data_IF_536956751921
#
_entry.id   IF_536956751921
#
_cell.length_a   1.000
_cell.length_b   1.000
_cell.length_c   1.000
_cell.angle_alpha   90.00
_cell.angle_beta   90.00
_cell.angle_gamma   90.00
#
_symmetry.space_group_name_H-M   'P 1'
#
loop_
_entity.id
_entity.type
_entity.pdbx_description
1 polymer ?
#
# COMPACT_ATOMS: atom_id res chain seq x y z
N UNK A 1 6.28 -12.67 -24.66
CA UNK A 1 7.41 -11.33 -24.22
C UNK A 1 8.46 -11.97 -23.45
N UNK A 2 9.65 -11.66 -24.42
CA UNK A 2 10.45 -11.54 -23.56
C UNK A 2 11.58 -10.98 -22.97
N UNK A 3 12.29 -11.30 -21.71
CA UNK A 3 12.74 -9.94 -21.15
C UNK A 3 14.34 -10.16 -21.81
N UNK A 4 14.86 -8.86 -21.52
CA UNK A 4 16.28 -8.60 -22.13
C UNK A 4 17.29 -7.71 -21.12
N UNK A 5 18.00 -8.10 -20.57
CA UNK A 5 19.08 -7.30 -20.09
C UNK A 5 19.98 -6.68 -20.79
N UNK A 6 20.39 -5.36 -20.51
CA UNK A 6 21.42 -5.03 -21.45
C UNK A 6 22.81 -4.65 -20.18
N UNK A 7 23.77 -5.11 -20.00
CA UNK A 7 24.97 -4.57 -19.23
C UNK A 7 25.84 -3.52 -19.91
N UNK A 8 26.54 -2.88 -19.20
CA UNK A 8 27.47 -1.83 -19.66
C UNK A 8 26.94 -1.30 -20.68
N UNK A 9 25.63 -0.61 -20.59
CA UNK A 9 25.13 -0.37 -21.91
C UNK A 9 25.62 1.47 -22.71
N UNK A 10 25.75 1.56 -23.67
CA UNK A 10 26.04 2.53 -24.66
C UNK A 10 24.79 3.51 -24.39
N UNK A 11 24.52 4.42 -23.62
CA UNK A 11 23.46 5.37 -23.74
C UNK A 11 23.85 6.97 -24.72
N UNK A 12 22.41 7.26 -25.57
CA UNK A 12 22.49 8.75 -25.86
C UNK A 12 21.51 9.18 -25.25
N UNK A 13 21.17 10.53 -24.79
CA UNK A 13 20.23 11.39 -24.13
C UNK A 13 19.99 12.58 -24.88
N UNK A 14 19.22 12.72 -25.37
CA UNK A 14 18.08 13.60 -25.96
C UNK A 14 17.36 14.39 -25.14
N UNK A 15 17.49 15.77 -24.95
CA UNK A 15 16.84 16.20 -24.06
C UNK A 15 14.99 16.60 -25.14
N UNK A 16 14.08 16.58 -24.29
CA UNK A 16 12.26 17.26 -25.54
C UNK A 16 11.82 18.18 -24.79
N UNK A 17 10.61 18.04 -25.19
CA UNK A 17 9.71 19.40 -24.62
C UNK A 17 9.03 19.07 -23.48
N UNK A 18 9.13 20.22 -22.51
CA UNK A 18 8.47 20.00 -21.24
C UNK A 18 9.17 19.04 -19.85
N UNK A 19 10.47 19.42 -20.54
CA UNK A 19 11.52 19.21 -19.40
C UNK A 19 12.04 17.21 -19.49
N UNK A 20 11.11 16.39 -20.69
CA UNK A 20 11.30 14.77 -20.46
C UNK A 20 12.44 14.46 -21.61
N UNK A 21 12.83 13.60 -21.53
CA UNK A 21 14.31 12.97 -21.89
C UNK A 21 14.36 11.95 -22.73
N UNK A 22 14.17 11.78 -24.01
CA UNK A 22 14.74 10.49 -24.39
C UNK A 22 16.42 10.03 -24.58
N UNK A 23 16.04 8.56 -23.95
CA UNK A 23 17.25 8.07 -23.80
C UNK A 23 17.50 6.60 -25.27
N UNK A 24 17.96 6.80 -25.68
CA UNK A 24 18.70 5.37 -26.94
C UNK A 24 19.70 4.37 -26.32
N UNK A 25 19.08 3.28 -25.95
CA UNK A 25 20.47 1.93 -25.32
C UNK A 25 20.54 1.54 -26.41
N UNK A 26 21.86 1.45 -26.22
CA UNK A 26 23.09 0.42 -27.84
C UNK A 26 22.67 0.36 -29.04
N UNK A 27 22.08 1.63 -29.38
CA UNK A 27 21.54 2.00 -30.67
C UNK A 27 19.98 1.38 -31.06
N UNK A 28 19.63 0.82 -29.85
CA UNK A 28 18.32 -0.06 -30.29
C UNK A 28 17.21 -0.12 -29.63
N UNK A 29 17.07 0.30 -28.34
CA UNK A 29 16.17 0.73 -27.07
C UNK A 29 15.73 1.91 -27.44
N UNK A 30 14.48 2.38 -27.49
CA UNK A 30 14.16 4.16 -27.02
C UNK A 30 13.37 4.16 -25.87
N UNK A 31 13.72 5.08 -25.05
CA UNK A 31 13.17 5.26 -24.05
C UNK A 31 12.50 6.51 -23.33
N UNK A 32 11.23 6.54 -23.20
CA UNK A 32 11.26 8.58 -22.97
C UNK A 32 10.69 8.51 -21.86
N UNK A 33 11.58 8.94 -20.97
CA UNK A 33 11.23 9.25 -19.19
C UNK A 33 10.75 10.50 -18.99
N UNK A 34 9.35 10.65 -18.86
CA UNK A 34 8.35 11.53 -18.44
C UNK A 34 9.09 12.92 -17.73
N UNK A 35 8.95 14.02 -17.76
CA UNK A 35 9.64 15.33 -16.81
C UNK A 35 9.19 15.10 -15.46
N UNK A 36 8.06 14.14 -15.13
CA UNK A 36 8.06 14.18 -13.65
C UNK A 36 9.07 13.26 -12.76
N UNK A 37 9.53 12.31 -13.63
CA UNK A 37 10.51 11.31 -13.27
C UNK A 37 11.93 11.86 -12.72
N UNK A 38 12.01 11.50 -11.70
CA UNK A 38 13.49 11.72 -11.23
C UNK A 38 14.93 11.87 -12.41
N UNK A 39 14.89 10.62 -12.93
CA UNK A 39 16.02 11.11 -13.98
C UNK A 39 15.64 11.95 -14.89
N UNK A 40 14.16 12.61 -15.25
CA UNK A 40 14.00 13.75 -15.96
C UNK A 40 14.24 15.10 -15.50
N UNK A 41 14.53 15.11 -13.72
CA UNK A 41 14.51 16.42 -13.17
C UNK A 41 16.00 16.40 -12.82
N UNK A 42 16.71 15.24 -12.71
CA UNK A 42 17.88 15.23 -12.26
C UNK A 42 19.04 15.65 -13.95
N UNK A 43 18.25 15.56 -14.97
CA UNK A 43 18.72 16.18 -16.30
C UNK A 43 18.07 17.68 -16.52
N UNK A 44 17.26 18.02 -15.49
CA UNK A 44 17.03 19.65 -15.92
C UNK A 44 18.14 20.37 -14.82
N UNK A 45 18.91 19.59 -13.99
CA UNK A 45 19.81 20.38 -12.79
C UNK A 45 20.71 20.09 -13.09
N UNK A 46 21.68 19.11 -13.50
CA UNK A 46 22.87 18.38 -13.96
C UNK A 46 23.32 18.76 -15.52
N UNK A 47 25.24 18.99 -15.79
CA UNK A 47 24.76 18.62 -16.99
C UNK A 47 24.85 17.75 -17.75
N UNK A 48 24.51 17.72 -19.09
CA UNK A 48 24.12 16.45 -20.23
C UNK A 48 25.39 15.61 -19.88
N UNK A 49 27.06 15.89 -19.74
CA UNK A 49 27.95 14.84 -19.94
C UNK A 49 27.99 14.50 -18.92
N UNK A 50 27.57 15.07 -17.35
CA UNK A 50 27.86 14.14 -16.45
C UNK A 50 26.59 13.24 -16.06
N UNK A 51 25.36 13.65 -16.66
CA UNK A 51 24.50 12.47 -16.96
C UNK A 51 24.39 11.14 -17.71
N UNK A 52 25.11 11.66 -18.61
CA UNK A 52 25.26 10.89 -19.82
C UNK A 52 26.71 9.80 -19.06
N UNK A 53 27.65 10.20 -18.25
CA UNK A 53 28.43 9.65 -17.82
C UNK A 53 28.10 8.51 -16.62
N UNK A 54 26.92 8.93 -16.02
CA UNK A 54 26.25 8.01 -14.81
C UNK A 54 25.21 7.10 -15.38
N UNK A 55 24.88 7.42 -16.74
CA UNK A 55 24.23 6.25 -17.47
C UNK A 55 24.67 5.24 -18.91
N UNK A 56 26.18 5.79 -19.12
CA UNK A 56 26.96 5.19 -19.81
C UNK A 56 27.40 3.60 -19.04
N UNK A 57 27.41 2.98 -18.93
CA UNK A 57 28.10 1.65 -18.40
C UNK A 57 27.11 1.15 -17.72
N UNK A 58 25.68 1.74 -17.57
CA UNK A 58 24.73 1.13 -16.62
C UNK A 58 24.02 -0.18 -17.29
N UNK A 59 23.34 -0.80 -16.66
CA UNK A 59 22.45 -1.89 -16.84
C UNK A 59 21.11 -1.32 -16.98
N UNK A 60 19.97 -2.37 -17.71
CA UNK A 60 18.79 -1.36 -18.25
C UNK A 60 18.16 -3.22 -18.53
N UNK A 61 16.91 -2.70 -17.75
CA UNK A 61 15.96 -4.14 -17.86
C UNK A 61 15.21 -3.64 -19.23
N UNK A 62 14.82 -4.64 -20.46
CA UNK A 62 13.27 -4.22 -21.09
C UNK A 62 12.54 -5.85 -21.27
N UNK A 63 11.00 -5.41 -21.41
CA UNK A 63 10.20 -6.48 -21.84
C UNK A 63 9.82 -5.89 -23.00
N UNK A 64 9.79 -6.81 -23.83
CA UNK A 64 10.06 -6.33 -25.51
C UNK A 64 10.49 -5.15 -25.83
N UNK A 65 10.12 -4.07 -25.82
CA UNK A 65 10.73 -2.40 -26.46
C UNK A 65 10.70 -1.74 -25.12
N UNK A 66 10.18 -2.11 -23.92
CA UNK A 66 9.44 -1.69 -22.63
C UNK A 66 10.37 -1.67 -22.27
N UNK A 67 11.35 -0.27 -21.39
CA UNK A 67 11.93 -0.31 -20.35
C UNK A 67 11.19 -0.62 -18.78
N UNK A 68 11.58 -1.53 -18.25
CA UNK A 68 11.14 -1.37 -17.08
C UNK A 68 11.48 -1.34 -16.05
N UNK A 69 12.89 -1.21 -15.29
CA UNK A 69 13.87 -1.13 -14.49
C UNK A 69 15.18 -0.73 -15.24
N UNK A 70 16.12 0.17 -14.24
CA UNK A 70 17.27 0.26 -14.46
C UNK A 70 18.30 0.80 -13.77
N UNK A 71 19.78 0.39 -13.52
CA UNK A 71 20.61 0.81 -12.33
C UNK A 71 21.62 1.72 -13.40
N UNK A 72 21.98 2.88 -12.69
CA UNK A 72 23.62 3.82 -13.00
C UNK A 72 24.40 2.82 -13.16
N UNK A 73 25.65 3.60 -13.85
CA UNK A 73 26.91 2.73 -14.15
C UNK A 73 27.79 2.55 -12.55
N UNK A 74 27.48 3.44 -11.45
CA UNK A 74 28.01 3.15 -10.33
C UNK A 74 27.46 1.70 -9.68
N UNK A 75 26.09 1.45 -9.90
CA UNK A 75 25.62 0.19 -9.43
C UNK A 75 26.37 -1.06 -9.21
N UNK A 76 27.11 -1.53 -7.76
CA UNK A 76 27.53 -2.32 -7.51
C UNK A 76 26.65 -3.49 -6.93
N UNK A 77 25.69 -3.31 -6.90
CA UNK A 77 24.86 -4.31 -6.38
C UNK A 77 24.10 -5.99 -7.04
N UNK A 78 23.50 -6.47 -6.25
CA UNK A 78 23.38 -7.86 -6.96
C UNK A 78 22.45 -7.68 -8.28
N UNK A 79 23.25 -8.15 -9.51
CA UNK A 79 22.03 -8.68 -10.68
C UNK A 79 21.88 -9.97 -11.14
N UNK A 80 20.38 -10.36 -11.00
CA UNK A 80 20.60 -11.95 -11.55
C UNK A 80 21.12 -12.31 -13.42
N UNK A 81 21.13 -13.39 -13.82
CA UNK A 81 22.16 -13.88 -14.65
C UNK A 81 20.19 -13.97 -15.41
N UNK A 82 21.29 -13.71 -17.09
CA UNK A 82 19.46 -14.01 -17.87
C UNK A 82 18.59 -14.81 -17.60
N UNK A 83 19.06 -16.26 -17.77
CA UNK A 83 18.67 -17.55 -16.79
C UNK A 83 17.56 -17.05 -15.66
N UNK A 84 18.56 -16.61 -14.88
CA UNK A 84 17.33 -16.31 -13.28
C UNK A 84 16.34 -15.14 -13.84
N UNK A 85 16.51 -14.50 -14.80
CA UNK A 85 15.11 -13.55 -14.69
C UNK A 85 14.24 -14.14 -15.77
N UNK A 86 14.46 -14.79 -16.51
CA UNK A 86 14.13 -15.71 -17.22
C UNK A 86 13.11 -16.36 -16.61
N UNK A 87 13.34 -17.30 -15.07
CA UNK A 87 12.95 -18.27 -14.96
C UNK A 87 12.02 -17.61 -13.80
N UNK A 88 12.81 -16.55 -13.04
CA UNK A 88 11.49 -15.94 -12.40
C UNK A 88 10.09 -15.20 -12.85
N UNK A 89 10.75 -14.48 -14.30
CA UNK A 89 9.15 -14.05 -15.30
C UNK A 89 8.56 -15.64 -15.30
N UNK A 90 9.07 -16.95 -15.71
CA UNK A 90 8.22 -17.60 -15.99
C UNK A 90 7.62 -18.51 -15.18
N UNK A 91 8.42 -18.77 -13.77
CA UNK A 91 7.49 -19.14 -12.23
C UNK A 91 7.11 -18.06 -11.46
N UNK A 92 6.96 -16.53 -11.42
CA UNK A 92 6.65 -15.77 -10.29
C UNK A 92 5.57 -14.64 -11.34
N UNK A 93 6.10 -14.67 -12.80
CA UNK A 93 5.37 -14.01 -13.43
C UNK A 93 5.17 -12.38 -13.45
N UNK A 94 4.61 -11.70 -14.24
CA UNK A 94 5.08 -10.54 -14.46
C UNK A 94 3.36 -9.54 -14.77
N UNK A 95 2.84 -8.63 -14.59
CA UNK A 95 2.29 -7.72 -15.15
C UNK A 95 2.28 -6.67 -15.83
N UNK A 96 1.50 -6.46 -17.11
CA UNK A 96 1.54 -4.88 -17.70
C UNK A 96 0.44 -4.17 -17.39
N UNK A 97 0.43 -3.01 -16.81
CA UNK A 97 -0.54 -2.57 -16.86
C UNK A 97 -1.43 -1.99 -18.29
N UNK A 98 -2.62 -1.79 -18.04
CA UNK A 98 -3.80 -1.36 -19.73
C UNK A 98 -3.84 -0.23 -19.03
N UNK A 99 -3.57 1.53 -19.76
CA UNK A 99 -3.89 2.30 -19.31
C UNK A 99 -5.75 2.89 -18.84
N UNK A 100 -6.53 2.07 -19.14
CA UNK A 100 -7.66 2.21 -19.42
C UNK A 100 -7.92 1.03 -18.24
N UNK A 101 -7.90 0.67 -17.42
CA UNK A 101 -8.45 0.08 -16.33
C UNK A 101 -8.80 1.30 -15.45
N UNK A 102 -10.27 1.57 -14.94
CA UNK A 102 -10.75 2.59 -13.79
C UNK A 102 -10.15 2.04 -12.83
N UNK A 103 -8.86 2.82 -12.63
CA UNK A 103 -8.04 2.73 -10.88
C UNK A 103 -8.24 2.32 -10.01
N UNK A 104 -9.61 2.28 -9.13
CA UNK A 104 -10.17 2.29 -7.66
C UNK A 104 -9.51 1.85 -6.90
N UNK A 105 -8.65 0.72 -7.21
CA UNK A 105 -7.49 0.45 -5.92
C UNK A 105 -6.20 0.89 -6.03
N UNK A 106 -6.46 1.60 -4.72
CA UNK A 106 -4.73 2.29 -3.89
C UNK A 106 -3.57 1.34 -3.95
N UNK A 107 -4.18 -0.35 -4.06
CA UNK A 107 -3.30 -1.64 -4.66
C UNK A 107 -2.90 -0.97 -6.07
N UNK A 108 -3.11 -1.24 -7.03
CA UNK A 108 -2.56 -1.46 -8.43
C UNK A 108 -1.95 -0.60 -8.34
N UNK A 109 -2.02 1.09 -7.75
CA UNK A 109 -1.04 2.21 -7.92
C UNK A 109 0.50 1.22 -6.78
N UNK A 110 0.33 1.01 -6.44
CA UNK A 110 1.77 0.20 -5.72
C UNK A 110 2.18 -0.83 -6.92
N UNK A 111 1.47 -1.23 -7.26
CA UNK A 111 1.65 -2.79 -7.98
C UNK A 111 2.83 -2.20 -9.53
N UNK A 112 2.23 -1.03 -9.83
CA UNK A 112 2.47 -0.28 -11.24
C UNK A 112 4.05 0.54 -11.31
N UNK A 113 4.68 0.70 -9.94
CA UNK A 113 5.41 1.91 -10.08
C UNK A 113 6.62 2.34 -10.92
N UNK A 114 6.87 1.17 -11.76
CA UNK A 114 8.19 0.89 -12.74
C UNK A 114 7.14 1.12 -14.13
N UNK A 115 7.07 2.46 -14.73
CA UNK A 115 6.70 2.67 -16.38
C UNK A 115 5.29 1.85 -16.44
N UNK A 116 4.36 1.33 -15.94
CA UNK A 116 3.11 0.09 -15.70
C UNK A 116 3.68 -1.09 -16.20
N UNK A 117 4.52 -1.53 -15.45
CA UNK A 117 5.11 -3.42 -15.43
C UNK A 117 5.14 -2.95 -14.36
N UNK A 118 4.48 -4.29 -13.88
CA UNK A 118 4.75 -5.50 -12.05
C UNK A 118 5.34 -6.36 -12.66
N UNK A 119 6.67 -6.47 -12.26
CA UNK A 119 7.55 -7.84 -12.14
C UNK A 119 7.31 -8.84 -10.78
N UNK A 120 6.32 -9.60 -10.98
CA UNK A 120 5.70 -10.15 -9.68
C UNK A 120 4.40 -11.09 -10.49
N UNK A 121 3.41 -11.69 -9.30
CA UNK A 121 2.51 -12.16 -9.59
C UNK A 121 1.64 -12.58 -8.00
N UNK A 122 0.83 -12.81 -8.34
CA UNK A 122 -0.16 -13.19 -7.45
C UNK A 122 -0.45 -14.61 -7.07
N UNK A 123 -0.14 -15.10 -5.53
CA UNK A 123 -0.23 -16.12 -5.04
C UNK A 123 -2.15 -16.70 -5.15
N UNK A 124 -2.78 -17.98 -4.84
CA UNK A 124 -4.03 -18.12 -4.21
C UNK A 124 -4.22 -17.21 -3.58
N UNK A 125 -5.96 -17.15 -3.48
CA UNK A 125 -6.33 -16.30 -2.70
C UNK A 125 -6.73 -17.91 -1.45
N UNK A 126 -6.69 -17.63 0.17
CA UNK A 126 -6.76 -17.92 1.11
C UNK A 126 -8.22 -17.43 1.45
N UNK A 127 -8.89 -17.83 2.35
CA UNK A 127 -9.62 -17.18 3.60
C UNK A 127 -9.86 -17.14 5.05
N UNK A 128 -10.23 -16.75 5.54
CA UNK A 128 -10.02 -16.02 7.01
C UNK A 128 -11.39 -15.51 7.54
N UNK A 129 -11.35 -16.83 8.77
CA UNK A 129 -12.82 -16.39 9.10
C UNK A 129 -13.20 -15.87 10.89
N UNK A 130 -13.05 -14.68 11.00
CA UNK A 130 -12.97 -15.09 12.62
C UNK A 130 -14.10 -14.99 13.25
N UNK A 131 -14.77 -16.17 13.65
CA UNK A 131 -16.09 -15.74 14.34
C UNK A 131 -16.57 -15.08 15.14
N UNK A 132 -15.33 -14.67 15.97
CA UNK A 132 -15.88 -13.69 16.80
C UNK A 132 -16.63 -12.30 16.42
N UNK A 133 -16.07 -11.99 15.33
CA UNK A 133 -16.76 -10.87 14.19
C UNK A 133 -17.84 -10.85 13.60
N UNK A 134 -19.23 -12.51 13.40
CA UNK A 134 -19.71 -12.53 12.74
C UNK A 134 -19.65 -12.15 11.24
N UNK A 135 -20.67 -11.27 10.74
CA UNK A 135 -20.02 -11.33 9.43
C UNK A 135 -18.81 -10.45 8.90
N UNK A 136 -18.41 -9.33 9.88
CA UNK A 136 -17.64 -8.54 9.29
C UNK A 136 -16.24 -9.47 9.82
N UNK A 137 -16.40 -10.62 10.16
CA UNK A 137 -14.82 -11.83 10.21
C UNK A 137 -14.50 -12.24 9.11
N UNK A 138 -14.88 -11.84 8.10
CA UNK A 138 -14.77 -12.70 6.52
C UNK A 138 -13.63 -11.49 6.00
N UNK A 139 -12.19 -12.69 5.83
CA UNK A 139 -11.14 -11.72 4.99
C UNK A 139 -11.19 -13.17 3.77
N UNK A 140 -10.39 -12.40 2.50
CA UNK A 140 -9.75 -12.86 1.80
C UNK A 140 -8.18 -12.76 1.86
N UNK A 141 -7.52 -13.13 1.64
CA UNK A 141 -6.19 -13.09 1.64
C UNK A 141 -5.59 -13.41 0.60
N UNK A 142 -4.35 -12.61 -0.41
CA UNK A 142 -3.65 -13.44 -0.83
C UNK A 142 -2.19 -12.94 -1.22
N UNK A 143 -0.97 -13.69 -1.44
CA UNK A 143 0.30 -12.82 -1.28
C UNK A 143 0.61 -12.87 -2.41
N UNK A 144 1.16 -11.44 -2.59
CA UNK A 144 2.12 -10.94 -3.73
C UNK A 144 3.14 -11.06 -3.84
N UNK A 145 4.07 -11.67 -4.86
CA UNK A 145 5.41 -11.85 -5.32
C UNK A 145 5.57 -10.95 -5.96
N UNK A 146 7.17 -10.38 -5.52
CA UNK A 146 7.86 -9.23 -6.37
C UNK A 146 9.02 -9.72 -6.26
N UNK A 147 9.73 -9.57 -7.54
CA UNK A 147 10.76 -9.44 -8.21
C UNK A 147 11.57 -8.54 -8.13
N UNK A 148 12.95 -8.67 -8.85
CA UNK A 148 13.65 -7.28 -9.38
C UNK A 148 14.90 -8.01 -9.90
N UNK A 149 15.44 -7.76 -11.26
CA UNK A 149 16.50 -8.27 -12.01
C UNK A 149 17.84 -7.83 -10.54
N UNK A 150 17.87 -6.78 -10.13
CA UNK A 150 18.73 -6.17 -9.44
C UNK A 150 18.43 -5.96 -7.83
N UNK A 151 17.73 -7.22 -7.62
CA UNK A 151 17.12 -7.51 -5.65
C UNK A 151 17.83 -8.97 -5.96
N UNK A 152 18.35 -9.14 -4.99
CA UNK A 152 18.77 -10.98 -4.22
C UNK A 152 17.74 -11.16 -3.33
N UNK A 153 16.80 -10.89 -3.20
CA UNK A 153 15.63 -11.07 -2.53
C UNK A 153 14.17 -10.82 -3.66
N UNK A 154 12.74 -12.05 -3.53
CA UNK A 154 11.73 -11.87 -3.64
C UNK A 154 11.10 -11.32 -2.52
N UNK A 155 10.44 -10.27 -3.00
CA UNK A 155 9.37 -9.26 -1.77
C UNK A 155 7.99 -10.15 -1.97
N UNK A 156 7.70 -10.75 -0.69
CA UNK A 156 6.35 -11.33 -0.62
C UNK A 156 5.51 -10.48 0.57
N UNK A 157 4.21 -9.71 -0.16
CA UNK A 157 3.70 -8.88 0.36
C UNK A 157 2.10 -9.81 1.08
N UNK A 158 1.64 -9.52 1.89
CA UNK A 158 0.77 -10.10 2.38
C UNK A 158 -0.43 -9.07 2.26
N UNK A 159 -1.40 -9.08 1.72
CA UNK A 159 -2.72 -9.05 0.77
C UNK A 159 -3.90 -9.05 1.86
N UNK A 160 -4.53 -8.42 2.39
CA UNK A 160 -5.75 -8.58 3.49
C UNK A 160 -7.03 -7.77 2.86
N UNK A 161 -8.16 -8.33 2.18
CA UNK A 161 -9.28 -8.15 1.80
C UNK A 161 -10.42 -8.62 2.60
N UNK A 162 -10.91 -7.07 3.39
CA UNK A 162 -12.15 -7.25 4.12
C UNK A 162 -13.27 -7.89 3.13
N UNK A 163 -14.10 -9.11 3.50
CA UNK A 163 -15.05 -8.99 2.61
C UNK A 163 -16.63 -8.88 2.54
N UNK A 164 -16.73 -7.54 3.74
CA UNK A 164 -18.06 -6.72 4.31
C UNK A 164 -17.50 -5.13 3.64
N UNK A 165 -18.17 -4.59 2.64
CA UNK A 165 -18.21 -2.98 2.56
C UNK A 165 -19.40 -2.94 2.21
N UNK A 166 -20.54 -1.84 2.80
CA UNK A 166 -21.55 -1.69 2.79
C UNK A 166 -22.27 -1.80 1.19
N UNK A 167 -21.78 -1.35 -0.02
CA UNK A 167 -21.77 -1.32 -1.28
C UNK A 167 -21.77 -3.00 -1.67
N UNK A 168 -20.96 -4.26 -1.27
CA UNK A 168 -20.68 -4.93 -1.80
C UNK A 168 -19.09 -4.88 -2.29
N UNK A 169 -18.32 -3.65 -2.47
CA UNK A 169 -17.06 -3.63 -2.38
C UNK A 169 -16.03 -3.69 -1.51
N UNK A 170 -14.78 -4.11 -1.84
CA UNK A 170 -13.80 -4.60 -1.53
C UNK A 170 -12.72 -4.29 -0.85
N UNK A 171 -12.46 -4.24 0.22
CA UNK A 171 -11.25 -3.03 1.19
C UNK A 171 -9.76 -3.96 1.19
N UNK A 172 -8.94 -3.42 0.51
CA UNK A 172 -7.27 -4.56 0.46
C UNK A 172 -6.44 -3.47 1.12
N UNK A 173 -6.05 -4.29 1.79
CA UNK A 173 -4.77 -3.43 2.89
C UNK A 173 -3.40 -4.38 2.51
N UNK A 174 -2.44 -3.64 2.14
CA UNK A 174 -1.35 -4.56 2.04
C UNK A 174 -0.21 -4.84 3.42
N UNK A 175 -0.40 -6.17 4.57
CA UNK A 175 -0.44 -5.73 5.88
C UNK A 175 1.37 -5.94 5.79
N UNK A 176 2.24 -6.68 5.12
CA UNK A 176 3.53 -7.36 5.55
C UNK A 176 4.48 -7.84 4.90
N UNK A 177 5.77 -6.77 4.28
CA UNK A 177 6.09 -7.68 3.77
C UNK A 177 7.27 -8.44 3.96
N UNK A 178 7.76 -9.36 3.60
CA UNK A 178 8.80 -10.26 3.97
C UNK A 178 9.76 -10.44 2.73
N UNK A 179 11.46 -10.41 3.15
CA UNK A 179 11.79 -10.86 1.82
C UNK A 179 12.90 -12.17 1.75
N UNK A 180 12.40 -12.75 0.62
CA UNK A 180 12.84 -14.11 0.82
C UNK A 180 13.94 -14.07 -0.01
N UNK A 181 15.49 -14.99 0.85
CA UNK A 181 16.88 -14.81 -0.22
C UNK A 181 16.75 -15.54 -1.25
N UNK A 182 17.21 -15.42 -2.61
CA UNK A 182 16.88 -16.17 -3.78
C UNK A 182 18.09 -17.03 -3.52
N UNK A 183 18.94 -17.46 -2.93
CA UNK A 183 20.52 -18.24 -2.91
C UNK A 183 20.10 -19.57 -2.71
N UNK A 184 19.83 -20.39 -3.93
CA UNK A 184 20.05 -21.65 -3.83
C UNK A 184 19.01 -22.17 -3.68
N UNK A 185 17.93 -22.77 -4.33
CA UNK A 185 16.94 -24.09 -4.38
C UNK A 185 15.67 -23.11 -4.38
N UNK A 186 15.29 -21.91 -4.38
CA UNK A 186 14.64 -20.88 -4.47
C UNK A 186 13.30 -21.53 -4.93
N UNK A 187 12.93 -22.05 -5.86
CA UNK A 187 11.53 -23.29 -6.13
C UNK A 187 10.87 -23.75 -5.01
N UNK A 188 11.82 -24.39 -4.20
CA UNK A 188 11.75 -24.74 -3.23
C UNK A 188 11.59 -24.06 -2.17
N UNK A 189 11.93 -22.97 -1.67
CA UNK A 189 12.28 -22.32 -1.29
C UNK A 189 10.64 -21.35 -0.67
N UNK A 190 10.46 -21.10 -2.41
CA UNK A 190 8.95 -20.24 -2.67
C UNK A 190 7.84 -20.92 -2.34
N UNK A 191 7.86 -22.52 -2.70
CA UNK A 191 6.91 -23.47 -1.98
C UNK A 191 6.75 -23.91 -0.74
N UNK A 192 8.10 -24.13 -0.02
CA UNK A 192 7.92 -23.87 1.65
C UNK A 192 7.78 -23.03 2.29
N UNK A 193 7.62 -21.28 1.48
CA UNK A 193 7.16 -20.35 1.97
C UNK A 193 5.71 -20.05 1.46
N UNK A 194 4.86 -20.65 0.71
CA UNK A 194 3.80 -20.74 0.33
C UNK A 194 3.07 -21.43 1.81
N UNK A 195 3.45 -22.75 1.78
CA UNK A 195 3.06 -23.39 2.74
C UNK A 195 2.85 -23.03 4.11
N UNK A 196 3.96 -22.48 4.29
CA UNK A 196 4.19 -22.10 6.26
C UNK A 196 3.37 -20.69 6.26
N UNK A 197 3.54 -19.52 4.84
CA UNK A 197 3.02 -18.58 5.61
C UNK A 197 1.58 -18.70 5.63
N UNK A 198 0.66 -19.58 4.71
CA UNK A 198 -0.82 -19.19 5.08
C UNK A 198 -1.20 -19.35 6.33
N UNK A 199 -0.71 -20.68 7.01
CA UNK A 199 -0.98 -21.22 8.00
C UNK A 199 -0.73 -19.81 9.46
N UNK A 200 0.77 -19.60 9.11
CA UNK A 200 1.54 -18.45 9.83
C UNK A 200 0.56 -17.40 9.98
N UNK A 201 0.17 -16.97 8.65
CA UNK A 201 -0.74 -15.12 8.93
C UNK A 201 -1.93 -15.74 9.39
N UNK A 202 -2.88 -16.26 8.56
CA UNK A 202 -3.87 -16.99 9.54
C UNK A 202 -3.84 -17.13 10.82
N UNK A 203 -2.91 -17.63 11.83
CA UNK A 203 -2.79 -17.28 13.18
C UNK A 203 -2.58 -15.91 13.88
N UNK A 204 -1.67 -15.12 13.13
CA UNK A 204 -1.25 -14.28 13.34
C UNK A 204 -2.66 -12.88 13.27
N UNK A 205 -3.10 -13.37 12.47
CA UNK A 205 -4.53 -12.09 11.91
C UNK A 205 -5.30 -12.44 12.47
N UNK A 206 -5.67 -14.27 13.19
CA UNK A 206 -7.14 -14.11 13.99
C UNK A 206 -6.85 -13.83 15.41
N UNK A 207 -5.78 -13.85 15.78
CA UNK A 207 -5.25 -13.62 17.17
C UNK A 207 -4.93 -12.07 17.28
N UNK A 208 -4.73 -11.57 16.45
CA UNK A 208 -4.66 -9.51 16.37
C UNK A 208 -6.06 -9.08 15.93
N UNK A 209 -6.89 -9.70 14.95
CA UNK A 209 -8.17 -9.41 14.55
C UNK A 209 -8.97 -9.31 16.13
N UNK A 210 -8.90 -10.51 16.60
CA UNK A 210 -9.61 -10.88 18.19
C UNK A 210 -9.55 -10.08 19.09
N UNK A 211 -8.17 -9.69 19.12
CA UNK A 211 -7.06 -8.99 20.29
C UNK A 211 -8.00 -7.06 19.78
N UNK A 212 -7.78 -7.11 18.79
CA UNK A 212 -8.80 -5.33 18.33
C UNK A 212 -9.96 -5.00 18.98
N UNK A 213 -10.73 -6.35 18.53
CA UNK A 213 -11.79 -5.78 18.94
C UNK A 213 -11.76 -5.16 20.52
N UNK A 214 -10.88 -6.09 21.25
CA UNK A 214 -11.17 -5.44 22.86
C UNK A 214 -10.24 -4.94 23.16
N UNK A 215 -9.44 -3.83 22.19
CA UNK A 215 -8.57 -3.32 22.79
C UNK A 215 -8.84 -1.44 21.81
N UNK A 216 -8.70 -1.01 22.96
CA UNK A 216 -8.97 0.40 22.78
C UNK A 216 -7.90 0.93 21.81
N UNK A 217 -8.09 1.92 20.70
CA UNK A 217 -7.35 2.94 20.16
C UNK A 217 -7.19 3.90 21.35
N UNK A 218 -5.84 4.47 21.08
CA UNK A 218 -5.55 5.46 22.13
C UNK A 218 -5.43 6.91 21.08
N UNK A 219 -6.07 7.80 21.77
CA UNK A 219 -6.49 9.08 21.49
C UNK A 219 -5.79 9.44 20.62
N UNK A 220 -4.15 9.37 20.30
CA UNK A 220 -3.36 9.56 19.72
C UNK A 220 -3.46 8.77 18.15
N UNK A 221 -3.91 7.65 18.34
CA UNK A 221 -3.93 6.80 16.77
C UNK A 221 -5.48 7.30 16.32
N UNK A 222 -6.42 7.36 16.91
CA UNK A 222 -7.37 8.19 16.94
C UNK A 222 -7.32 9.74 15.78
N UNK A 223 -6.39 10.43 16.53
CA UNK A 223 -5.96 11.98 16.37
C UNK A 223 -5.63 11.90 14.78
N UNK A 224 -4.38 11.18 14.46
CA UNK A 224 -3.76 10.72 13.52
C UNK A 224 -4.35 10.41 12.65
N UNK A 225 -5.73 9.56 12.36
CA UNK A 225 -6.43 8.85 11.38
C UNK A 225 -6.95 10.20 11.44
N UNK A 226 -7.99 10.89 11.96
CA UNK A 226 -8.88 12.26 12.08
C UNK A 226 -7.28 13.04 10.96
N UNK A 227 -6.22 13.28 11.48
CA UNK A 227 -5.68 14.27 10.63
C UNK A 227 -5.54 13.74 9.17
N UNK A 228 -5.25 12.09 9.32
CA UNK A 228 -5.16 11.76 7.68
C UNK A 228 -6.41 11.76 6.35
N UNK A 229 -7.43 11.85 7.12
CA UNK A 229 -8.79 11.92 6.83
C UNK A 229 -9.34 13.51 6.38
N UNK A 230 -8.88 14.36 6.96
CA UNK A 230 -8.88 15.74 7.07
C UNK A 230 -8.13 16.30 5.37
N UNK A 231 -6.49 15.99 5.54
CA UNK A 231 -6.15 16.11 4.63
C UNK A 231 -6.33 14.94 3.26
N UNK A 232 -7.17 13.84 3.05
CA UNK A 232 -7.69 13.39 2.03
C UNK A 232 -8.80 13.98 1.76
N UNK A 233 -9.39 14.60 2.50
CA UNK A 233 -10.75 15.59 2.32
C UNK A 233 -10.38 17.14 1.69
N UNK A 234 -9.00 17.95 1.81
CA UNK A 234 -8.93 19.13 1.47
C UNK A 234 -7.66 19.24 0.52
N UNK A 235 -7.44 17.81 0.22
CA UNK A 235 -6.12 17.51 -1.12
C UNK A 235 -7.78 17.31 -2.17
N UNK A 236 -8.85 16.61 -1.62
CA UNK A 236 -10.07 16.44 -2.56
C UNK A 236 -10.17 17.80 -3.32
N UNK A 237 -10.11 18.88 -3.13
CA UNK A 237 -10.48 20.26 -3.69
C UNK A 237 -8.94 20.73 -4.51
N UNK A 238 -7.83 20.23 -4.86
CA UNK A 238 -7.66 20.56 -5.89
C UNK A 238 -7.16 19.66 -6.99
N UNK A 239 -7.08 20.47 -8.29
CA UNK A 239 -7.34 19.97 -9.50
C UNK A 239 -6.85 18.54 -10.01
N UNK A 240 -7.21 17.45 -10.37
CA UNK A 240 -6.70 17.05 -10.96
C UNK A 240 -7.26 15.29 -11.26
N UNK A 241 -8.01 15.06 -9.52
CA UNK A 241 -9.11 13.95 -9.27
C UNK A 241 -10.67 13.69 -10.17
N UNK A 242 -10.18 13.68 -11.49
CA UNK A 242 -11.43 13.04 -12.06
C UNK A 242 -12.00 11.37 -11.49
N UNK A 243 -13.12 11.44 -10.80
CA UNK A 243 -13.49 10.13 -10.33
C UNK A 243 -14.39 10.63 -8.43
N UNK A 244 -14.74 12.01 -8.21
CA UNK A 244 -15.28 11.97 -7.07
C UNK A 244 -16.37 12.14 -7.36
N UNK A 245 -17.31 11.31 -6.67
CA UNK A 245 -18.78 11.64 -6.16
C UNK A 245 -19.12 12.53 -5.43
N UNK A 246 -20.77 13.17 -5.17
CA UNK A 246 -20.94 13.89 -3.91
C UNK A 246 -21.11 13.31 -2.56
N UNK A 247 -21.21 11.79 -2.68
CA UNK A 247 -21.77 10.48 -2.36
C UNK A 247 -20.29 10.31 -1.58
N UNK A 248 -18.90 10.03 -2.02
CA UNK A 248 -17.80 10.09 -1.64
C UNK A 248 -17.50 10.72 -0.43
N UNK A 249 -17.95 12.29 -0.82
CA UNK A 249 -17.44 13.78 -0.09
C UNK A 249 -18.02 13.00 1.39
N UNK A 250 -19.60 13.24 1.27
CA UNK A 250 -20.30 13.00 2.84
C UNK A 250 -19.75 11.76 3.14
N UNK A 251 -19.21 10.30 2.63
CA UNK A 251 -19.05 9.34 3.30
C UNK A 251 -17.65 9.93 4.27
N UNK A 252 -16.84 10.48 3.28
CA UNK A 252 -15.81 11.29 3.87
C UNK A 252 -15.48 11.49 5.33
N UNK A 253 -17.05 12.40 4.91
CA UNK A 253 -17.07 13.05 6.10
C UNK A 253 -17.39 12.94 7.46
N UNK A 254 -18.51 11.65 7.36
CA UNK A 254 -19.12 10.79 8.43
C UNK A 254 -17.50 10.22 9.37
N UNK A 255 -16.68 9.49 8.18
CA UNK A 255 -15.53 9.26 8.64
C UNK A 255 -14.64 10.16 9.76
N UNK A 256 -14.65 11.15 8.59
CA UNK A 256 -14.05 12.34 10.09
C UNK A 256 -14.41 12.76 11.35
N UNK A 257 -15.68 12.62 10.94
CA UNK A 257 -16.79 12.63 12.54
C UNK A 257 -16.63 12.34 13.08
N UNK A 258 -16.19 10.61 13.01
CA UNK A 258 -15.98 9.40 13.30
C UNK A 258 -14.60 9.48 14.30
N UNK A 259 -13.75 10.19 14.01
CA UNK A 259 -11.81 10.03 14.43
C UNK A 259 -12.17 11.28 15.11
N UNK A 260 -13.07 12.74 14.94
CA UNK A 260 -13.05 13.94 15.65
C UNK A 260 -12.91 13.70 17.23
N UNK A 261 -12.06 13.75 17.63
CA UNK A 261 -11.41 13.50 19.32
C UNK A 261 -11.87 14.81 20.12
N UNK A 262 -12.47 15.91 19.29
CA UNK A 262 -13.17 16.80 20.42
C UNK A 262 -14.72 16.36 20.35
N UNK A 263 -15.32 15.50 20.83
CA UNK A 263 -16.28 14.58 20.66
C UNK A 263 -16.60 13.96 21.78
N UNK A 264 -15.33 13.96 22.35
CA UNK A 264 -14.69 13.45 23.52
C UNK A 264 -14.84 14.55 24.97
N UNK A 265 -15.47 15.64 24.96
CA UNK A 265 -15.24 16.60 25.25
C UNK A 265 -16.53 16.19 26.50
N UNK A 266 -16.31 16.91 28.03
CA UNK A 266 -17.27 16.63 29.17
C UNK A 266 -16.72 14.82 29.59
N UNK A 267 -15.90 13.90 28.86
CA UNK A 267 -15.08 12.29 29.14
C UNK A 267 -13.54 12.95 29.84
N UNK A 268 -12.93 13.55 28.77
CA UNK A 268 -11.44 14.64 29.31
C UNK A 268 -11.79 15.82 29.17
N UNK A 269 -10.91 16.45 30.03
CA UNK A 269 -10.95 17.81 30.03
C UNK A 269 -10.01 18.55 29.28
N UNK A 270 -10.80 19.27 28.32
CA UNK A 270 -10.70 20.09 27.02
C UNK A 270 -9.19 20.47 26.72
N UNK A 271 -8.02 20.87 27.99
CA UNK A 271 -7.06 20.49 27.83
C UNK A 271 -5.78 19.58 27.45
N UNK A 272 -6.51 17.88 27.55
CA UNK A 272 -6.04 17.08 27.60
C UNK A 272 -6.10 16.87 25.85
N UNK A 273 -7.48 16.94 25.32
CA UNK A 273 -7.76 16.81 24.18
C UNK A 273 -7.00 18.18 23.23
N UNK A 274 -6.25 19.13 23.51
CA UNK A 274 -6.02 20.19 22.81
C UNK A 274 -3.88 20.22 23.24
N UNK A 275 -3.77 19.29 24.37
CA UNK A 275 -2.52 18.94 24.47
C UNK A 275 -1.59 18.01 22.79
N UNK A 276 -0.14 18.33 23.53
CA UNK A 276 0.60 17.31 21.99
C UNK A 276 0.76 16.01 22.20
N UNK A 277 0.74 15.45 20.91
CA UNK A 277 0.71 14.03 20.72
C UNK A 277 1.19 12.93 21.93
N UNK A 278 2.12 13.52 22.79
CA UNK A 278 3.38 12.78 23.69
C UNK A 278 2.21 12.63 24.78
N UNK A 279 0.94 13.29 25.57
CA UNK A 279 -0.25 12.89 26.84
C UNK A 279 -0.74 12.38 26.32
N UNK A 280 -1.51 12.08 24.78
CA UNK A 280 -2.44 11.54 24.81
C UNK A 280 -2.32 10.03 24.20
N UNK A 281 -0.89 9.62 24.05
CA UNK A 281 -0.57 7.90 23.19
C UNK A 281 -1.08 7.00 24.02
N UNK A 282 -1.00 7.60 25.74
CA UNK A 282 -1.87 6.33 26.21
C UNK A 282 -2.93 6.16 27.29
N UNK A 283 -3.73 7.72 26.25
CA UNK A 283 -4.93 7.77 26.93
C UNK A 283 -6.43 7.23 25.63
N UNK A 284 -6.90 6.26 26.37
CA UNK A 284 -7.83 5.57 25.60
C UNK A 284 -9.18 6.42 24.94
N UNK A 285 -9.52 6.19 23.46
CA UNK A 285 -10.49 6.51 22.78
C UNK A 285 -11.61 5.92 23.19
N UNK A 286 -12.98 6.24 22.65
CA UNK A 286 -13.97 5.66 22.71
C UNK A 286 -13.96 4.48 21.14
N UNK A 287 -13.52 4.48 20.96
CA UNK A 287 -13.12 3.68 19.57
C UNK A 287 -12.50 2.48 19.90
N UNK A 288 -12.64 1.19 19.81
CA UNK A 288 -11.73 -0.02 19.46
C UNK A 288 -10.78 0.51 18.38
N UNK A 289 -9.81 -0.64 17.91
CA UNK A 289 -9.05 -0.73 17.39
C UNK A 289 -8.91 -1.43 16.37
N UNK A 290 -9.86 -2.16 16.11
CA UNK A 290 -11.15 -2.37 15.05
C UNK A 290 -11.95 -1.63 14.61
N UNK A 291 -12.56 -0.94 15.23
CA UNK A 291 -12.95 0.07 14.63
C UNK A 291 -12.22 1.19 13.71
N UNK A 292 -10.96 1.56 14.36
CA UNK A 292 -9.97 2.77 13.51
C UNK A 292 -9.43 1.83 12.49
N UNK A 293 -9.71 0.62 12.72
CA UNK A 293 -9.13 -0.44 11.04
C UNK A 293 -10.11 -0.22 10.13
N UNK A 294 -11.45 -0.43 11.20
CA UNK A 294 -12.59 -0.14 9.68
C UNK A 294 -12.65 0.78 9.09
N UNK A 295 -12.90 1.95 10.04
CA UNK A 295 -12.66 3.40 9.16
C UNK A 295 -11.66 4.11 8.34
N UNK A 296 -10.21 3.60 8.65
CA UNK A 296 -9.54 3.60 7.42
C UNK A 296 -9.33 3.08 6.38
N UNK A 297 -9.63 1.67 6.57
CA UNK A 297 -10.02 0.70 5.34
C UNK A 297 -11.42 1.44 4.72
N UNK A 298 -11.88 1.76 4.94
CA UNK A 298 -13.32 1.80 4.06
C UNK A 298 -12.36 3.89 3.49
N UNK A 299 -11.90 4.44 4.33
CA UNK A 299 -11.29 5.66 3.98
C UNK A 299 -10.74 5.57 2.61
N UNK A 300 -9.99 4.30 2.97
CA UNK A 300 -8.81 3.85 1.23
C UNK A 300 -9.23 3.19 0.47
N UNK A 301 -10.54 2.88 0.72
CA UNK A 301 -10.69 1.90 -0.19
C UNK A 301 -12.37 2.88 -1.03
N UNK A 302 -12.81 3.36 -0.43
CA UNK A 302 -14.31 3.65 -0.97
C UNK A 302 -14.27 5.41 -1.35
N UNK A 303 -13.04 6.39 -0.83
CA UNK A 303 -13.03 7.64 -1.07
C UNK A 303 -11.60 7.89 -2.04
N UNK A 304 -12.03 8.79 -3.00
CA UNK A 304 -10.81 9.07 -3.70
C UNK A 304 -10.04 9.99 -2.92
N UNK A 305 -8.40 9.67 -3.18
CA UNK A 305 -7.27 10.67 -3.18
C UNK A 305 -5.99 10.60 -3.39
N UNK A 306 -5.03 11.34 -3.00
CA UNK A 306 -3.62 11.30 -3.94
C UNK A 306 -3.13 9.98 -3.36
N UNK A 307 -2.01 9.63 -3.71
CA UNK A 307 -0.95 8.31 -3.57
C UNK A 307 -0.37 8.25 -2.30
N UNK A 308 -0.25 9.98 -1.91
CA UNK A 308 0.81 10.42 -0.70
C UNK A 308 -0.47 9.82 0.62
N UNK A 309 -1.54 10.28 0.62
CA UNK A 309 -2.63 10.49 1.20
C UNK A 309 -2.90 8.90 1.65
N UNK A 310 -3.04 8.02 0.78
CA UNK A 310 -3.58 6.87 0.56
C UNK A 310 -2.06 6.01 0.86
N UNK A 311 -1.05 6.14 0.66
CA UNK A 311 0.43 5.53 1.62
C UNK A 311 -0.02 5.81 2.82
N UNK A 312 -0.26 7.30 2.98
CA UNK A 312 -0.46 7.34 4.42
C UNK A 312 -1.37 6.49 5.53
N UNK A 313 -2.27 6.45 4.75
CA UNK A 313 -3.89 5.52 5.57
C UNK A 313 -3.51 3.89 5.27
N UNK A 314 -2.96 3.60 4.06
CA UNK A 314 -1.98 2.09 4.47
C UNK A 314 -1.21 1.99 5.74
N UNK A 315 -0.09 3.13 5.77
CA UNK A 315 0.60 3.05 7.07
C UNK A 315 0.03 2.52 7.86
N UNK A 316 -1.03 3.39 8.60
CA UNK A 316 -1.71 3.42 9.78
C UNK A 316 -1.94 1.79 9.98
N UNK A 317 -2.96 1.74 8.74
CA UNK A 317 -3.48 0.66 8.66
C UNK A 317 -2.15 -0.74 9.23
N UNK A 318 -1.51 -0.78 8.87
CA UNK A 318 -0.03 -1.91 9.14
C UNK A 318 0.05 -1.81 10.48
N UNK A 319 0.22 -0.41 11.14
CA UNK A 319 0.86 -0.07 12.51
C UNK A 319 -0.16 -0.63 13.42
N UNK A 320 -1.78 -0.37 12.95
CA UNK A 320 -2.61 -0.56 13.80
C UNK A 320 -2.51 -2.41 13.78
N UNK A 321 -2.35 -3.10 12.82
CA UNK A 321 -2.23 -4.79 12.48
C UNK A 321 -0.98 -5.59 13.33
N UNK A 322 0.36 -4.84 12.87
CA UNK A 322 1.67 -5.37 13.43
C UNK A 322 2.49 -4.63 14.16
N UNK A 323 2.56 -3.37 14.21
CA UNK A 323 3.40 -2.80 14.87
C UNK A 323 3.07 -2.50 16.46
N UNK A 324 2.02 -2.65 17.18
CA UNK A 324 1.65 -2.24 18.33
C UNK A 324 1.99 -2.83 19.40
N UNK A 325 3.27 -3.76 19.97
CA UNK A 325 3.71 -3.85 21.03
C UNK A 325 3.02 -3.66 22.41
N UNK A 326 2.29 -2.06 22.06
CA UNK A 326 1.85 -1.46 23.49
C UNK A 326 1.16 -1.84 24.11
N UNK A 327 0.89 -2.52 25.30
CA UNK A 327 0.18 -3.08 26.34
C UNK A 327 -0.99 -2.37 26.57
N UNK A 328 -1.83 -2.86 26.40
CA UNK A 328 -3.71 -3.09 26.15
C UNK A 328 -3.93 -1.75 27.34
N UNK A 329 -4.64 -0.36 26.17
CA UNK A 329 -4.64 0.68 27.21
C UNK A 329 -6.29 0.26 28.10
N UNK A 330 -5.76 0.38 29.15
CA UNK A 330 -7.56 0.08 30.23
C UNK A 330 -8.02 1.37 30.58
N UNK A 331 -8.88 1.79 29.81
CA UNK A 331 -9.78 3.07 30.84
C UNK A 331 -11.13 3.15 31.07
N UNK A 332 -11.64 4.13 31.72
CA UNK A 332 -13.08 3.62 32.44
C UNK A 332 -13.75 4.44 31.16
N UNK A 333 -13.42 5.00 29.56
CA UNK A 333 -14.07 5.35 28.57
C UNK A 333 -15.67 4.46 28.30
N UNK A 334 -16.35 4.41 27.79
CA UNK A 334 -17.31 3.90 27.56
C UNK A 334 -17.38 3.57 26.23
N UNK A 335 -17.14 1.95 26.01
CA UNK A 335 -17.18 1.65 24.53
C UNK A 335 -18.20 2.09 23.54
N UNK A 336 -18.03 2.95 22.54
CA UNK A 336 -18.93 3.67 22.01
C UNK A 336 -20.21 2.66 21.34
N UNK A 337 -21.39 3.21 21.41
CA UNK A 337 -22.85 2.31 21.05
C UNK A 337 -21.87 1.68 18.96
N UNK A 338 -20.97 2.64 18.40
CA UNK A 338 -20.57 2.79 17.34
C UNK A 338 -19.26 1.46 17.63
N UNK A 339 -18.95 0.76 18.37
CA UNK A 339 -17.98 -0.18 18.60
C UNK A 339 -18.81 -1.60 18.31
N UNK A 340 -19.76 -1.59 18.14
CA UNK A 340 -20.43 -3.25 17.53
C UNK A 340 -20.02 -2.87 15.70
N UNK A 341 -19.71 -4.09 15.44
CA UNK A 341 -18.89 -4.06 13.73
C UNK A 341 -19.67 -4.34 12.99
N UNK A 342 -21.01 -4.69 13.59
CA UNK A 342 -22.18 -4.89 12.26
C UNK A 342 -23.04 -3.50 12.60
N UNK A 343 -22.88 -2.34 13.81
CA UNK A 343 -23.60 -1.28 13.94
C UNK A 343 -23.14 -0.14 12.95
N UNK A 344 -22.17 0.12 12.73
CA UNK A 344 -21.38 1.22 12.07
C UNK A 344 -21.63 1.27 10.58
N UNK A 345 -21.78 -0.18 10.13
CA UNK A 345 -21.57 -0.58 8.71
C UNK A 345 -23.09 -0.70 8.45
N UNK A 346 -24.13 -1.60 9.42
CA UNK A 346 -25.57 -1.79 8.61
C UNK A 346 -26.79 -0.98 9.15
N UNK A 347 -26.18 0.25 9.79
CA UNK A 347 -26.81 1.29 10.55
C UNK A 347 -27.68 0.43 11.80
N UNK A 348 -28.32 1.14 12.28
CA UNK A 348 -29.41 0.42 12.86
C UNK A 348 -30.92 0.31 12.24
N UNK A 349 -31.16 -1.11 12.37
CA UNK A 349 -32.16 -1.75 11.96
C UNK A 349 -33.27 -1.47 12.63
N UNK A 350 -33.70 -0.03 12.29
CA UNK A 350 -35.39 0.16 12.30
C UNK A 350 -35.78 -1.04 12.54
N UNK A 351 -35.91 -2.32 13.29
CA UNK A 351 -37.61 -3.22 13.24
C UNK A 351 -36.80 -4.39 14.26
N UNK A 352 -37.15 -4.86 14.98
CA UNK A 352 -38.65 -5.09 15.38
C UNK A 352 -38.77 -4.87 17.40
N UNK A 353 -39.65 -3.26 17.56
CA UNK A 353 -40.55 -4.00 18.69
C UNK A 353 -41.68 -4.36 17.74
#
# INVERSE_FOLDING_TARGET
>A
MSFTVIKNAKVHVTPLAKGAISVIINDTYTHTFDGKTKLAKDAQEMDRNALLARLNGGTFMFLGDRLVDYRYSDYQGFIHSDDGIQALGEKIGFEVSKPNGNRLGAIQQLRHRNNGVFLGGVGEDFYLDIAGLGAGGQFKNRILYRWSPFSQNIETTLEVERLICTNGMVGISPLTTRRVPLLNDWERNLEIVSLNLQPTMNGLLSERFEAMVNQRATLHEVRRAHQALMARHDTSGSEGYRGRTGEDLAHLRQLIDLTNIARLDGVYRSEVLSQSDDRIRTLPSDLSRYDLFNVLTEASTHTAGSLVNTKSLQTMLNVLVFDNTTAAVVGNTRLSAESDPSRVFYGTDRKNN
#
